data_IF_022387283593
#
_entry.id   IF_022387283593
#
_cell.length_a   1.000
_cell.length_b   1.000
_cell.length_c   1.000
_cell.angle_alpha   90.00
_cell.angle_beta   90.00
_cell.angle_gamma   90.00
#
_symmetry.space_group_name_H-M   'P 1'
#
loop_
_entity.id
_entity.type
_entity.pdbx_description
1 polymer ?
#
# COMPACT_ATOMS: atom_id res chain seq x y z
N UNK A 1 -13.05 -8.97 -22.78
CA UNK A 1 -12.43 -8.42 -21.77
C UNK A 1 -12.58 -7.08 -21.93
N UNK A 2 -13.39 -6.62 -20.45
CA UNK A 2 -13.35 -4.85 -20.52
C UNK A 2 -11.98 -4.11 -20.72
N UNK A 3 -12.02 -3.28 -21.33
CA UNK A 3 -10.72 -2.15 -21.35
C UNK A 3 -10.29 -1.97 -19.73
N UNK A 4 -9.15 -2.39 -19.28
CA UNK A 4 -8.59 -1.59 -18.35
C UNK A 4 -9.24 -0.45 -17.86
N UNK A 5 -8.87 0.78 -18.67
CA UNK A 5 -9.84 2.31 -18.93
C UNK A 5 -11.35 1.87 -18.22
N UNK A 6 -12.38 0.78 -18.86
CA UNK A 6 -13.79 0.93 -18.73
C UNK A 6 -13.43 0.67 -17.01
N UNK A 7 -12.97 -0.63 -16.61
CA UNK A 7 -13.08 -0.95 -15.08
C UNK A 7 -13.29 0.36 -14.32
N UNK A 8 -12.39 1.44 -14.29
CA UNK A 8 -12.43 3.15 -13.36
C UNK A 8 -13.62 3.35 -13.55
N UNK A 9 -14.76 2.82 -14.64
CA UNK A 9 -16.20 3.40 -14.43
C UNK A 9 -17.25 2.25 -14.18
N UNK A 10 -16.70 1.57 -13.63
CA UNK A 10 -17.86 0.38 -13.27
C UNK A 10 -18.16 0.86 -11.67
N UNK A 11 -19.78 0.41 -11.24
CA UNK A 11 -19.73 0.73 -10.30
C UNK A 11 -19.15 -0.31 -9.28
N UNK A 12 -18.70 -1.04 -9.41
CA UNK A 12 -18.27 -2.03 -8.21
C UNK A 12 -16.43 -1.61 -8.31
N UNK A 13 -16.09 -1.12 -9.01
CA UNK A 13 -14.53 0.03 -8.63
C UNK A 13 -14.90 1.38 -7.78
N UNK A 14 -16.27 1.76 -8.23
CA UNK A 14 -16.74 3.26 -7.36
C UNK A 14 -17.26 3.28 -6.38
N UNK A 15 -17.49 2.03 -5.41
CA UNK A 15 -17.50 1.35 -4.59
C UNK A 15 -16.88 1.42 -3.71
N UNK A 16 -15.32 0.26 -4.40
CA UNK A 16 -14.72 0.00 -3.75
C UNK A 16 -13.18 1.25 -3.91
N UNK A 17 -14.08 2.19 -4.41
CA UNK A 17 -12.55 3.36 -4.42
C UNK A 17 -12.75 4.09 -3.04
N UNK A 18 -14.80 4.91 -3.19
CA UNK A 18 -15.32 5.11 -1.91
C UNK A 18 -14.90 4.30 -0.35
N UNK A 19 -14.91 2.76 -0.39
CA UNK A 19 -14.91 2.21 0.84
C UNK A 19 -13.31 2.42 1.04
N UNK A 20 -12.45 2.46 0.50
CA UNK A 20 -10.73 2.88 0.72
C UNK A 20 -10.80 3.91 1.33
N UNK A 21 -11.39 5.66 0.67
CA UNK A 21 -10.95 6.36 1.24
C UNK A 21 -12.14 7.03 2.57
N UNK A 22 -13.19 6.03 2.73
CA UNK A 22 -13.66 6.36 4.05
C UNK A 22 -12.38 5.20 4.89
N UNK A 23 -11.89 4.20 4.56
CA UNK A 23 -11.29 3.24 5.85
C UNK A 23 -10.19 4.70 6.36
N UNK A 24 -9.79 5.63 5.20
CA UNK A 24 -8.29 6.49 5.59
C UNK A 24 -9.13 7.81 5.94
N UNK A 25 -10.62 8.14 6.39
CA UNK A 25 -10.34 9.28 6.61
C UNK A 25 -10.28 10.63 5.41
N UNK A 26 -10.24 9.97 4.02
CA UNK A 26 -10.19 11.09 3.34
C UNK A 26 -8.73 11.61 3.44
N UNK A 27 -7.76 10.55 4.05
CA UNK A 27 -6.43 11.54 4.09
C UNK A 27 -5.56 10.77 3.78
N UNK A 28 -4.25 11.25 3.07
CA UNK A 28 -3.14 10.60 2.48
C UNK A 28 -2.37 9.53 3.21
N UNK A 29 -2.24 8.77 3.05
CA UNK A 29 -2.01 7.43 3.69
C UNK A 29 0.02 7.69 4.37
N UNK A 30 0.57 8.61 3.42
CA UNK A 30 1.60 8.57 2.87
C UNK A 30 2.06 9.89 3.87
N UNK A 31 1.60 10.95 3.56
CA UNK A 31 1.85 11.97 4.29
C UNK A 31 1.19 12.73 4.97
N UNK A 32 -0.27 12.50 5.36
CA UNK A 32 -1.03 12.73 6.03
C UNK A 32 -2.41 13.60 5.89
N UNK A 33 -1.88 13.93 4.17
CA UNK A 33 -2.49 15.26 3.94
C UNK A 33 -4.00 15.38 3.57
N UNK A 34 -4.84 15.69 4.27
CA UNK A 34 -6.30 15.72 3.63
C UNK A 34 -6.77 17.07 2.75
N UNK A 35 -5.61 18.07 1.87
CA UNK A 35 -6.04 19.04 1.09
C UNK A 35 -5.78 18.93 -0.49
N UNK A 36 -5.07 17.75 -0.59
CA UNK A 36 -4.70 17.23 -1.62
C UNK A 36 -6.00 16.76 -2.44
N UNK A 37 -6.09 16.63 -3.54
CA UNK A 37 -6.61 15.55 -4.59
C UNK A 37 -6.43 13.36 -4.27
N UNK A 38 -7.19 12.65 -3.56
CA UNK A 38 -6.70 11.59 -3.03
C UNK A 38 -7.21 11.10 -4.24
N UNK A 39 -6.46 9.71 -5.05
CA UNK A 39 -6.93 8.77 -5.24
C UNK A 39 -6.73 7.26 -4.62
N UNK A 40 -7.15 6.05 -4.87
CA UNK A 40 -6.64 4.72 -4.61
C UNK A 40 -6.10 4.16 -5.26
N UNK A 41 -4.95 4.00 -4.65
CA UNK A 41 -3.27 3.04 -5.19
C UNK A 41 -3.63 1.93 -5.23
N UNK A 42 -3.41 1.22 -6.11
CA UNK A 42 -2.90 -0.17 -5.96
C UNK A 42 -1.71 -0.59 -5.85
N UNK A 43 -0.82 -1.22 -5.10
CA UNK A 43 -0.07 -1.38 -4.23
C UNK A 43 0.85 -2.41 -5.59
N UNK A 44 -0.23 -3.75 -6.14
CA UNK A 44 0.22 -4.63 -7.04
C UNK A 44 -1.16 -4.73 -7.78
N UNK A 45 -0.60 -5.41 -8.62
CA UNK A 45 -1.19 -6.04 -10.18
C UNK A 45 -1.06 -7.64 -10.18
N UNK A 46 -2.12 -8.33 -10.07
CA UNK A 46 -2.11 -9.88 -10.90
C UNK A 46 -2.93 -9.57 -11.81
N UNK A 47 -2.20 -10.59 -12.66
CA UNK A 47 -3.20 -11.19 -14.01
C UNK A 47 -4.31 -11.75 -13.76
N UNK A 48 -5.40 -11.05 -14.41
CA UNK A 48 -7.03 -12.00 -14.87
C UNK A 48 -7.51 -11.63 -13.23
N UNK A 49 -7.53 -10.58 -12.31
CA UNK A 49 -8.21 -9.86 -11.55
C UNK A 49 -8.60 -8.31 -11.89
N UNK A 50 -9.73 -8.33 -12.08
CA UNK A 50 -10.71 -6.87 -11.79
C UNK A 50 -9.74 -5.67 -10.85
N UNK A 51 -9.99 -4.34 -11.76
CA UNK A 51 -9.19 -3.41 -10.51
C UNK A 51 -10.06 -3.04 -8.33
N UNK A 52 -11.37 -3.85 -8.30
CA UNK A 52 -12.10 -4.07 -7.48
C UNK A 52 -12.20 -5.26 -6.94
N UNK A 53 -11.10 -6.59 -7.55
CA UNK A 53 -11.30 -8.04 -6.40
C UNK A 53 -10.03 -8.14 -6.01
N UNK A 54 -9.35 -6.95 -5.39
CA UNK A 54 -8.31 -7.32 -4.62
C UNK A 54 -8.38 -6.92 -2.87
N UNK A 55 -7.54 -7.25 -1.89
CA UNK A 55 -8.29 -7.12 -0.37
C UNK A 55 -7.72 -5.82 -0.13
N UNK A 56 -8.51 -5.42 0.72
CA UNK A 56 -8.52 -3.65 1.24
C UNK A 56 -7.03 -3.33 1.42
N UNK A 57 -6.04 -4.30 2.00
CA UNK A 57 -4.48 -3.59 2.47
C UNK A 57 -4.14 -3.75 0.55
N UNK A 58 -4.33 -4.14 -0.17
CA UNK A 58 -3.93 -3.77 -1.11
C UNK A 58 -4.14 -2.75 -1.82
N UNK A 59 -5.15 -1.65 -1.15
CA UNK A 59 -5.61 -0.05 -1.29
C UNK A 59 -4.56 0.97 -0.64
N UNK A 60 -4.37 1.88 -0.81
CA UNK A 60 -3.97 3.17 -0.35
C UNK A 60 -4.46 4.46 -1.28
N UNK A 61 -5.28 5.11 0.42
CA UNK A 61 -5.79 6.41 -0.64
C UNK A 61 -4.15 7.49 -0.60
N UNK A 62 -4.03 7.73 -1.60
CA UNK A 62 -2.89 8.97 -1.62
C UNK A 62 -3.02 10.27 -2.47
N UNK A 63 -2.41 10.88 -1.97
CA UNK A 63 -2.35 12.24 -3.05
C UNK A 63 -1.28 11.92 -4.43
N UNK A 64 -1.46 13.15 -5.11
CA UNK A 64 -1.10 12.88 -6.36
C UNK A 64 0.75 12.39 -6.26
N UNK A 65 1.13 13.13 -5.48
CA UNK A 65 2.31 13.23 -5.05
C UNK A 65 3.07 11.83 -4.99
N UNK A 66 2.68 11.75 -3.54
CA UNK A 66 2.71 10.14 -3.30
C UNK A 66 2.15 9.13 -4.27
N UNK A 67 1.44 9.70 -4.51
CA UNK A 67 1.25 8.03 -5.89
C UNK A 67 1.85 8.24 -7.31
N UNK A 68 2.45 9.26 -7.31
CA UNK A 68 3.79 8.92 -8.28
C UNK A 68 5.01 8.52 -7.43
N UNK A 69 5.51 8.64 -6.46
CA UNK A 69 6.23 7.87 -5.73
C UNK A 69 6.49 6.92 -5.57
N UNK A 70 5.40 6.31 -5.15
CA UNK A 70 4.88 4.73 -4.74
C UNK A 70 4.63 3.85 -6.25
N UNK A 71 4.51 4.12 -7.38
CA UNK A 71 4.45 3.90 -8.69
C UNK A 71 5.80 3.54 -9.09
N UNK A 72 6.84 4.59 -8.93
CA UNK A 72 8.32 4.33 -8.92
C UNK A 72 8.90 3.38 -8.33
N UNK A 73 8.62 3.43 -6.61
CA UNK A 73 8.92 2.43 -5.89
C UNK A 73 8.78 1.02 -6.61
N UNK A 74 7.55 0.66 -6.74
CA UNK A 74 7.19 -0.41 -7.15
C UNK A 74 8.03 -1.42 -8.56
N UNK A 75 8.88 -0.58 -9.34
CA UNK A 75 9.94 -1.06 -10.27
C UNK A 75 10.77 -1.91 -9.74
N UNK A 76 10.92 -1.92 -8.11
CA UNK A 76 12.76 -2.44 -7.90
C UNK A 76 12.28 -4.10 -7.03
N UNK A 77 11.37 -4.25 -6.94
CA UNK A 77 11.27 -5.40 -5.99
C UNK A 77 10.27 -7.00 -6.55
N UNK A 78 10.93 -7.96 -6.04
CA UNK A 78 10.82 -9.34 -6.76
C UNK A 78 8.95 -9.23 -6.56
N UNK A 79 8.54 -9.41 -7.57
CA UNK A 79 6.60 -9.66 -7.43
C UNK A 79 6.01 -10.30 -6.73
N UNK A 80 6.71 -11.55 -6.41
CA UNK A 80 5.89 -12.81 -5.38
C UNK A 80 6.01 -12.22 -3.89
N UNK A 81 7.54 -11.73 -3.42
CA UNK A 81 7.32 -11.46 -2.24
C UNK A 81 7.34 -10.06 -1.78
N UNK A 82 6.90 -9.47 -2.71
CA UNK A 82 6.17 -7.76 -2.77
C UNK A 82 4.58 -8.17 -2.41
N UNK A 83 3.92 -8.83 -3.17
CA UNK A 83 2.12 -9.37 -3.27
C UNK A 83 2.13 -9.47 -1.65
N UNK A 84 2.63 -10.96 -1.47
CA UNK A 84 2.85 -11.62 0.45
C UNK A 84 3.20 -10.39 1.46
N UNK A 85 4.05 -9.28 1.02
CA UNK A 85 4.05 -7.95 2.54
C UNK A 85 2.91 -7.55 2.49
N UNK A 86 2.21 -7.07 1.04
CA UNK A 86 1.33 -6.23 0.44
C UNK A 86 -0.07 -6.69 1.39
N UNK A 87 -0.20 -8.10 1.12
CA UNK A 87 -1.18 -9.00 1.99
C UNK A 87 -1.27 -9.18 3.16
N UNK A 88 0.12 -8.92 3.77
CA UNK A 88 0.26 -8.63 5.54
C UNK A 88 0.11 -7.33 5.70
N UNK A 89 -0.08 -6.54 5.15
CA UNK A 89 -0.47 -5.25 5.10
C UNK A 89 0.60 -4.37 5.58
N UNK A 90 1.78 -4.69 4.77
CA UNK A 90 3.26 -3.43 4.89
C UNK A 90 2.22 -2.74 3.26
N UNK A 91 3.45 -1.69 3.37
CA UNK A 91 3.10 -0.71 2.19
C UNK A 91 4.69 -0.66 1.49
N UNK A 92 4.67 -0.24 -0.05
CA UNK A 92 5.36 0.19 -0.65
C UNK A 92 6.86 0.93 0.12
N UNK A 93 6.53 1.72 0.88
CA UNK A 93 7.54 2.38 1.78
C UNK A 93 8.41 1.81 2.32
N UNK A 94 7.16 0.76 3.56
CA UNK A 94 7.75 0.07 4.45
C UNK A 94 8.97 -1.14 3.99
N UNK A 95 8.61 -1.34 2.77
CA UNK A 95 9.21 -2.18 1.91
C UNK A 95 10.54 -1.85 1.58
N UNK A 96 10.44 -0.49 1.06
CA UNK A 96 11.66 -0.07 0.33
C UNK A 96 12.75 0.40 1.42
N UNK A 97 12.00 1.01 2.92
CA UNK A 97 12.65 1.47 4.06
C UNK A 97 12.99 0.11 4.52
N UNK A 98 13.03 -0.96 4.30
CA UNK A 98 13.28 -2.78 4.70
C UNK A 98 14.71 -2.60 4.12
N UNK A 99 14.54 -2.78 2.86
CA UNK A 99 15.38 -2.85 1.68
C UNK A 99 16.76 -1.64 2.13
N UNK A 100 16.28 -0.81 2.03
CA UNK A 100 17.83 0.10 2.66
C UNK A 100 18.09 -0.25 3.78
N UNK A 101 17.73 -0.52 4.83
CA UNK A 101 18.16 -1.56 5.84
C UNK A 101 18.98 -2.72 5.93
N UNK A 102 18.30 -3.72 4.76
CA UNK A 102 19.27 -4.75 4.72
C UNK A 102 20.48 -4.62 3.66
N UNK A 103 20.46 -3.42 2.80
CA UNK A 103 21.79 -2.77 1.79
C UNK A 103 22.44 -2.12 2.29
N UNK A 104 23.93 -3.04 3.21
CA UNK A 104 24.84 -2.70 3.52
C UNK A 104 25.11 -2.50 4.50
N UNK A 105 24.25 -2.72 5.77
CA UNK A 105 24.30 -2.50 7.49
C UNK A 105 25.02 -3.75 7.66
N UNK A 106 25.54 -3.71 8.73
CA UNK A 106 25.46 -4.84 10.08
C UNK A 106 24.41 -5.77 10.30
N UNK A 107 24.60 -6.88 10.47
CA UNK A 107 23.94 -7.84 11.01
C UNK A 107 22.85 -7.30 12.07
N UNK A 108 23.31 -6.51 13.13
CA UNK A 108 22.27 -6.01 14.36
C UNK A 108 21.90 -4.79 13.91
N UNK A 109 22.45 -3.99 12.89
CA UNK A 109 21.58 -3.08 12.62
C UNK A 109 20.81 -3.50 11.90
N UNK A 110 20.52 -4.65 10.92
CA UNK A 110 19.42 -4.96 9.83
C UNK A 110 18.45 -5.67 10.79
N UNK A 111 18.90 -6.35 12.22
CA UNK A 111 17.47 -6.74 12.69
C UNK A 111 17.31 -6.14 13.58
N UNK A 112 17.76 -4.77 13.94
CA UNK A 112 17.04 -3.54 15.30
C UNK A 112 16.07 -2.81 14.02
N UNK A 113 16.40 -2.79 12.65
CA UNK A 113 15.57 -2.14 11.74
C UNK A 113 14.29 -2.79 11.51
N UNK A 114 14.67 -3.73 11.31
CA UNK A 114 13.37 -5.09 11.00
C UNK A 114 12.15 -5.14 12.37
N UNK A 115 13.03 -5.16 13.60
CA UNK A 115 11.95 -5.36 14.81
C UNK A 115 11.32 -3.77 14.87
N UNK A 116 12.05 -3.11 14.31
CA UNK A 116 11.29 -1.90 14.70
C UNK A 116 10.21 -1.72 13.47
N UNK A 117 10.06 -2.14 12.21
CA UNK A 117 8.81 -1.90 11.32
C UNK A 117 8.19 -3.21 11.80
N UNK A 118 8.06 -4.49 12.25
CA UNK A 118 7.29 -5.23 12.74
C UNK A 118 6.64 -4.73 14.17
N UNK A 119 6.99 -4.03 15.29
CA UNK A 119 6.81 -3.38 16.00
C UNK A 119 5.90 -2.47 15.49
N UNK A 120 6.22 -1.54 14.39
CA UNK A 120 5.16 -0.51 13.83
C UNK A 120 3.84 -1.40 13.05
N UNK A 121 4.09 -2.27 12.89
CA UNK A 121 3.19 -2.91 12.13
C UNK A 121 1.93 -3.84 13.55
N UNK A 122 2.60 -4.36 14.28
CA UNK A 122 2.02 -5.11 15.41
C UNK A 122 0.60 -3.63 16.06
N UNK A 123 1.38 -2.52 16.22
CA UNK A 123 0.94 -1.57 17.04
C UNK A 123 -0.10 -0.98 16.27
N UNK A 124 -0.01 -0.85 14.65
CA UNK A 124 -1.21 -0.72 13.52
C UNK A 124 -2.59 -1.58 14.01
N UNK A 125 -2.06 -3.16 14.24
CA UNK A 125 -3.24 -4.21 13.85
C UNK A 125 -3.55 -3.77 15.51
N UNK A 126 -2.89 -3.76 16.50
CA UNK A 126 -3.99 -3.26 18.02
C UNK A 126 -4.61 -2.46 17.74
N UNK A 127 -4.43 -0.73 17.27
CA UNK A 127 -5.46 -0.66 17.49
C UNK A 127 -6.74 -0.31 16.05
N UNK A 128 -6.11 -1.61 15.26
CA UNK A 128 -7.34 -1.77 14.58
C UNK A 128 -8.42 -2.93 15.06
N UNK A 129 -8.39 -3.11 16.59
CA UNK A 129 -8.92 -4.54 16.73
C UNK A 129 -9.55 -3.52 18.63
N UNK A 130 -9.38 -2.38 18.97
CA UNK A 130 -9.91 -1.82 19.91
C UNK A 130 -11.02 -0.83 19.81
N UNK A 131 -11.15 -0.88 18.50
CA UNK A 131 -12.55 0.18 17.96
C UNK A 131 -13.81 -1.04 17.58
#
# INVERSE_FOLDING_TARGET
MKNYKEQYQHPQWQKKRLEILQRDNFTCRSCDSQEKQLSVHHQYYLEDKMIWEYPNNCYLSLCEDCHEEANNLRKTTPHNLFVLFCDLGFTVWELNYMAAILGGQKEEEAIQGIKTVIDLQLRKLKAENHE
#
